data_IF_548883169051
#
_entry.id   IF_548883169051
#
_cell.length_a   1.000
_cell.length_b   1.000
_cell.length_c   1.000
_cell.angle_alpha   90.00
_cell.angle_beta   90.00
_cell.angle_gamma   90.00
#
_symmetry.space_group_name_H-M   'P 1'
#
loop_
_entity.id
_entity.type
_entity.pdbx_description
1 polymer ?
#
# COMPACT_ATOMS: atom_id res chain seq x y z
N UNK A 1 -13.87 -8.47 -2.35
CA UNK A 1 -13.94 -7.39 -3.61
C UNK A 1 -12.42 -7.76 -3.96
N UNK A 2 -12.52 -7.86 -5.06
CA UNK A 2 -10.83 -7.89 -6.37
C UNK A 2 -10.40 -6.58 -5.33
N UNK A 3 -9.17 -6.21 -5.54
CA UNK A 3 -8.32 -4.83 -5.30
C UNK A 3 -8.64 -4.05 -6.73
N UNK A 4 -8.90 -3.31 -6.30
CA UNK A 4 -9.28 -2.01 -7.05
C UNK A 4 -7.85 -1.81 -7.56
N UNK A 5 -7.59 -1.65 -9.20
CA UNK A 5 -6.59 -0.69 -10.22
C UNK A 5 -5.40 -0.17 -9.36
N UNK A 6 -6.11 0.98 -8.82
CA UNK A 6 -5.47 2.04 -7.71
C UNK A 6 -5.03 1.34 -6.41
N UNK A 7 -5.81 0.35 -5.53
CA UNK A 7 -5.10 -0.47 -4.77
C UNK A 7 -3.56 -1.14 -5.12
N UNK A 8 -3.88 -1.42 -6.11
CA UNK A 8 -2.11 -1.92 -6.67
C UNK A 8 -1.20 -1.40 -6.74
N UNK A 9 -1.68 -0.08 -7.63
CA UNK A 9 -0.67 0.87 -7.63
C UNK A 9 -0.03 1.28 -6.73
N UNK A 10 -1.37 1.78 -5.52
CA UNK A 10 -0.96 2.12 -4.24
C UNK A 10 0.19 1.37 -3.41
N UNK A 11 0.12 0.19 -3.31
CA UNK A 11 1.33 -1.58 -3.14
C UNK A 11 2.48 -1.42 -4.05
N UNK A 12 1.95 -0.98 -5.14
CA UNK A 12 3.78 -0.78 -6.11
C UNK A 12 4.47 0.25 -5.39
N UNK A 13 3.49 1.93 -5.35
CA UNK A 13 4.26 2.71 -4.22
C UNK A 13 4.80 2.80 -3.12
N UNK A 14 3.99 2.12 -2.55
CA UNK A 14 4.45 1.99 -1.39
C UNK A 14 5.94 0.98 -1.02
N UNK A 15 5.67 -0.11 -1.98
CA UNK A 15 7.00 -1.05 -1.88
C UNK A 15 8.13 -0.34 -2.56
N UNK A 16 8.20 0.64 -3.10
CA UNK A 16 9.21 1.79 -4.00
C UNK A 16 9.70 2.55 -2.71
N UNK A 17 8.76 3.41 -2.06
CA UNK A 17 9.44 3.74 -0.83
C UNK A 17 9.65 3.96 0.20
N UNK A 18 9.30 2.03 0.67
CA UNK A 18 9.56 1.67 1.98
C UNK A 18 10.61 0.57 1.81
N UNK A 19 11.10 -0.05 0.28
CA UNK A 19 11.73 -1.41 0.25
C UNK A 19 10.43 -2.15 1.05
N UNK A 20 9.41 -2.40 1.74
CA UNK A 20 8.40 -3.55 2.33
C UNK A 20 8.18 -4.40 1.23
N UNK A 21 7.73 -5.77 1.51
CA UNK A 21 7.13 -6.73 0.77
C UNK A 21 6.19 -6.14 0.17
N UNK A 22 5.14 -6.23 -1.03
CA UNK A 22 3.80 -6.62 -1.20
C UNK A 22 2.80 -6.81 -0.17
N UNK A 23 3.23 -8.09 0.78
CA UNK A 23 2.49 -8.07 1.77
C UNK A 23 2.23 -7.22 2.48
N UNK A 24 3.15 -7.11 3.07
CA UNK A 24 3.67 -5.61 3.93
C UNK A 24 2.93 -4.44 3.30
N UNK A 25 3.35 -4.40 2.36
CA UNK A 25 2.22 -2.77 1.81
C UNK A 25 1.01 -2.74 1.89
N UNK A 26 0.40 -3.80 1.61
CA UNK A 26 -0.97 -4.26 1.64
C UNK A 26 -1.41 -4.03 2.64
N UNK A 27 -1.12 -4.76 4.11
CA UNK A 27 -1.45 -4.74 5.47
C UNK A 27 -1.44 -3.16 5.87
N UNK A 28 -0.33 -2.49 5.66
CA UNK A 28 -0.17 -1.03 5.85
C UNK A 28 -1.36 -0.09 5.42
N UNK A 29 -1.63 -0.41 4.25
CA UNK A 29 -2.33 0.17 3.01
C UNK A 29 -4.02 0.14 3.18
N UNK A 30 -3.93 -0.71 4.10
CA UNK A 30 -5.51 -1.36 4.28
C UNK A 30 -5.83 -1.08 5.95
N UNK A 31 -4.49 -0.45 6.65
CA UNK A 31 -5.01 -0.38 8.17
C UNK A 31 -5.21 1.34 7.92
N UNK A 32 -4.06 1.96 6.92
CA UNK A 32 -4.56 3.64 6.72
C UNK A 32 -5.30 3.52 6.05
N UNK A 33 -6.12 2.83 5.17
CA UNK A 33 -7.29 3.70 4.63
C UNK A 33 -7.08 3.77 3.13
N UNK A 34 -5.84 2.82 2.25
CA UNK A 34 -5.40 3.13 2.03
C UNK A 34 -4.89 4.76 1.10
N UNK A 35 -4.26 5.23 2.46
CA UNK A 35 -3.63 7.33 2.31
C UNK A 35 -2.34 6.15 2.08
N UNK A 36 -1.14 6.26 1.50
CA UNK A 36 -0.20 5.89 0.88
C UNK A 36 0.50 7.00 2.28
N UNK A 37 0.66 8.22 2.13
CA UNK A 37 1.45 9.16 3.38
C UNK A 37 0.95 8.54 4.90
N UNK A 38 0.04 8.31 5.34
CA UNK A 38 -0.37 7.84 6.68
C UNK A 38 0.63 6.58 6.75
N UNK A 39 0.36 6.10 5.63
CA UNK A 39 0.84 3.84 5.72
C UNK A 39 2.63 4.38 5.96
N UNK A 40 2.81 5.32 5.44
CA UNK A 40 4.46 5.64 5.23
C UNK A 40 5.37 6.23 6.70
N UNK A 41 4.24 6.88 7.04
CA UNK A 41 4.37 7.20 8.41
C UNK A 41 4.58 6.71 9.38
#
# INVERSE_FOLDING_TARGET
>A
MPPSSTQKALATQFVQLTGASDRTAQRYLKNSGYKINEAVD
#
